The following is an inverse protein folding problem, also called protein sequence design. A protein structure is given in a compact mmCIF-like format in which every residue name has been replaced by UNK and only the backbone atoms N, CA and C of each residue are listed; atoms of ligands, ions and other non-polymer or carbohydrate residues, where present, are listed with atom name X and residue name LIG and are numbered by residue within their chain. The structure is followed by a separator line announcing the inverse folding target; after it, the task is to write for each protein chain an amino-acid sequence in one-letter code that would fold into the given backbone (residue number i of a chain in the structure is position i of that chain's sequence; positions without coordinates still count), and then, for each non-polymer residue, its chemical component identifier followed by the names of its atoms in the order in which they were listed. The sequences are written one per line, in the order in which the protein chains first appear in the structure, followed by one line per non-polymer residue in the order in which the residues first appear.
data_IF_543694446062
#
_entry.id   IF_543694446062
#
_cell.length_a   1.000
_cell.length_b   1.000
_cell.length_c   1.000
_cell.angle_alpha   90.00
_cell.angle_beta   90.00
_cell.angle_gamma   90.00
#
_symmetry.space_group_name_H-M   'P 1'
#
loop_
_entity.id
_entity.type
_entity.pdbx_description
1 polymer ?
#
# COMPACT_ATOMS: atom_id res chain seq x y z
N UNK A 1 -18.41 2.02 14.60
CA UNK A 1 -18.79 0.94 14.45
C UNK A 1 -17.49 0.05 14.60
N UNK A 2 -18.27 -1.35 14.45
CA UNK A 2 -17.51 -2.87 14.60
C UNK A 2 -16.96 -3.24 12.93
N UNK A 3 -15.91 -3.55 12.90
CA UNK A 3 -15.30 -4.09 11.65
C UNK A 3 -16.43 -5.44 11.04
N UNK A 4 -16.35 -5.26 9.38
CA UNK A 4 -17.38 -6.26 8.79
C UNK A 4 -16.37 -7.57 9.10
N UNK A 5 -15.08 -8.06 8.81
CA UNK A 5 -14.24 -8.68 9.25
C UNK A 5 -13.42 -8.90 9.52
N UNK A 6 -12.93 -9.69 10.29
CA UNK A 6 -11.87 -10.02 11.73
C UNK A 6 -10.73 -9.59 11.08
N UNK A 7 -10.23 -10.47 9.78
CA UNK A 7 -9.23 -10.37 9.49
C UNK A 7 -9.01 -9.27 8.51
N UNK A 8 -7.38 -8.02 8.64
CA UNK A 8 -7.51 -6.98 7.73
C UNK A 8 -6.22 -7.16 6.72
N UNK A 9 -5.82 -7.86 6.01
CA UNK A 9 -4.64 -8.29 5.53
C UNK A 9 -4.17 -7.25 4.46
N UNK A 10 -4.48 -6.05 4.20
CA UNK A 10 -4.06 -4.64 3.24
C UNK A 10 -4.00 -3.38 3.96
N UNK A 11 -2.58 -3.02 4.42
CA UNK A 11 -3.15 -1.33 5.23
C UNK A 11 -1.77 -0.64 5.38
N UNK A 12 -1.66 0.49 5.69
CA UNK A 12 -0.66 1.37 5.36
C UNK A 12 -0.90 2.40 6.75
N UNK A 13 1.01 2.46 7.56
CA UNK A 13 0.69 3.63 8.20
C UNK A 13 1.65 4.75 7.37
N UNK A 14 2.07 5.68 8.62
CA UNK A 14 2.62 6.82 7.86
C UNK A 14 4.04 6.66 7.64
N UNK A 15 4.60 5.52 7.75
CA UNK A 15 6.19 4.88 6.62
C UNK A 15 6.19 5.03 5.56
N UNK A 16 4.47 4.93 4.85
CA UNK A 16 4.60 4.82 3.35
C UNK A 16 3.98 6.17 3.17
N UNK A 17 2.54 6.14 3.19
CA UNK A 17 1.60 7.21 2.16
C UNK A 17 0.16 7.32 3.32
N UNK A 18 0.17 5.87 4.84
CA UNK A 18 -1.17 6.29 5.01
C UNK A 18 -0.86 7.44 6.19
N UNK A 19 -1.64 7.73 7.03
CA UNK A 19 -1.23 8.61 8.20
C UNK A 19 -1.41 8.36 9.85
N UNK A 20 -1.80 6.92 10.51
CA UNK A 20 -1.58 6.98 10.83
C UNK A 20 -0.38 5.84 11.56
N UNK A 21 0.16 6.35 12.76
CA UNK A 21 1.57 5.35 12.99
C UNK A 21 1.29 4.50 13.44
N UNK A 22 2.13 2.97 12.98
CA UNK A 22 1.98 1.89 13.48
C UNK A 22 1.48 1.19 15.07
N UNK A 23 1.37 2.65 15.46
CA UNK A 23 0.75 2.37 17.00
C UNK A 23 -0.43 2.89 16.78
N UNK A 24 -0.88 3.54 16.34
CA UNK A 24 -2.22 4.49 16.13
C UNK A 24 -3.14 3.18 15.37
N UNK A 25 -2.63 2.38 13.91
CA UNK A 25 -3.07 1.82 12.98
C UNK A 25 -3.33 0.32 13.96
N UNK A 26 -2.65 -0.08 14.98
CA UNK A 26 -2.76 -1.49 15.69
C UNK A 26 -4.07 -1.05 16.73
N UNK A 27 -3.74 0.36 17.16
CA UNK A 27 -5.03 0.03 18.32
C UNK A 27 -6.41 0.76 17.78
N UNK A 28 -6.52 1.54 16.41
CA UNK A 28 -7.70 1.57 15.37
C UNK A 28 -8.23 -0.12 15.32
N UNK A 29 -7.12 -0.58 14.95
CA UNK A 29 -7.86 -1.90 14.38
C UNK A 29 -8.42 -2.93 15.68
N UNK A 30 -7.99 -2.60 17.08
CA UNK A 30 -8.69 -3.13 18.22
C UNK A 30 -9.70 -2.48 18.47
N UNK A 31 -10.07 -1.17 18.42
CA UNK A 31 -10.94 -0.23 18.50
C UNK A 31 -12.38 -0.99 17.56
N UNK A 32 -11.95 -1.25 16.04
CA UNK A 32 -12.93 -1.87 15.23
C UNK A 32 -12.86 -3.44 15.51
N UNK A 33 -12.39 -4.10 16.45
CA UNK A 33 -12.72 -5.76 16.86
C UNK A 33 -11.80 -6.16 15.66
N UNK A 34 -10.83 -5.98 14.90
CA UNK A 34 -10.37 -6.39 14.16
C UNK A 34 -9.19 -7.52 15.23
N UNK A 35 -9.14 -8.84 14.28
CA UNK A 35 -8.49 -9.98 15.12
C UNK A 35 -6.75 -10.23 14.75
N UNK A 36 -7.31 -10.06 13.44
CA UNK A 36 -5.56 -10.36 12.43
C UNK A 36 -5.51 -9.21 11.41
N UNK A 37 -4.18 -8.76 11.73
CA UNK A 37 -3.86 -7.11 11.05
C UNK A 37 -2.72 -7.48 10.90
N UNK A 38 -2.27 -6.88 8.99
CA UNK A 38 -1.21 -6.62 8.45
C UNK A 38 -1.01 -5.41 8.63
N UNK A 39 0.53 -4.93 8.44
CA UNK A 39 0.64 -3.52 8.01
C UNK A 39 1.43 -4.08 6.78
N UNK A 40 1.18 -3.37 5.67
CA UNK A 40 2.00 -3.72 4.28
C UNK A 40 2.36 -2.50 3.74
N UNK A 41 2.78 -1.37 4.11
CA UNK A 41 3.32 -0.33 3.42
C UNK A 41 4.35 -0.36 2.34
N UNK A 42 3.66 0.23 1.54
CA UNK A 42 4.44 0.43 -0.27
C UNK A 42 5.89 0.16 0.69
N UNK A 43 6.79 -0.42 -0.25
CA UNK A 43 8.10 -0.51 -0.77
C UNK A 43 8.78 -0.41 0.99
N UNK A 44 8.69 -0.36 1.79
CA UNK A 44 9.35 -0.39 3.18
C UNK A 44 9.30 -1.41 4.01
N UNK A 45 10.04 -2.29 4.31
CA UNK A 45 10.11 -3.24 5.21
C UNK A 45 9.35 -2.91 6.45
N UNK A 46 8.38 -3.57 6.96
CA UNK A 46 7.44 -3.66 7.84
C UNK A 46 8.87 -3.28 9.39
N UNK A 47 8.47 -2.53 10.33
CA UNK A 47 8.71 -1.70 12.00
C UNK A 47 9.17 -3.54 12.32
N UNK A 48 10.43 -3.39 13.21
CA UNK A 48 10.47 -4.75 14.42
C UNK A 48 10.19 -4.23 15.43
N UNK A 49 10.42 -3.09 15.73
CA UNK A 49 10.72 -2.09 16.76
C UNK A 49 9.53 -0.86 16.86
N UNK A 50 8.69 -0.23 18.00
CA UNK A 50 7.39 0.48 17.81
C UNK A 50 8.40 1.32 19.13
N UNK A 51 8.09 2.31 18.83
CA UNK A 51 8.08 3.67 19.88
C UNK A 51 6.95 3.82 20.68
N UNK A 52 6.61 3.90 22.40
CA UNK A 52 5.34 3.88 22.66
C UNK A 52 5.50 5.17 23.84
N UNK A 53 6.01 6.46 23.54
CA UNK A 53 6.46 7.44 23.76
C UNK A 53 7.47 6.97 25.30
N UNK A 54 8.16 8.56 25.48
CA UNK A 54 8.71 8.85 27.11
C UNK A 54 9.84 7.93 26.69
N UNK A 55 10.77 7.45 25.48
CA UNK A 55 11.99 6.37 24.90
C UNK A 55 11.11 5.18 24.92
N UNK A 56 10.74 4.41 25.51
CA UNK A 56 10.04 3.56 25.47
C UNK A 56 9.81 2.45 23.81
N UNK A 57 10.77 1.42 24.02
CA UNK A 57 10.92 0.86 22.41
C UNK A 57 9.89 -0.74 22.98
N UNK A 58 9.02 -1.30 21.89
CA UNK A 58 8.66 -2.89 21.89
C UNK A 58 8.65 -3.32 20.29
N UNK A 59 8.89 -4.59 20.43
CA UNK A 59 8.93 -5.33 19.78
C UNK A 59 6.97 -5.24 19.25
N UNK A 60 6.97 -5.14 17.74
CA UNK A 60 5.32 -4.56 17.40
C UNK A 60 4.71 -5.49 17.53
N UNK A 61 5.21 -7.02 17.21
CA UNK A 61 4.03 -7.96 16.96
C UNK A 61 3.59 -8.62 18.54
N UNK A 62 4.79 -8.01 19.79
CA UNK A 62 4.29 -8.45 21.01
C UNK A 62 3.73 -7.70 20.88
N UNK A 63 3.54 -5.99 21.09
CA UNK A 63 2.71 -5.23 21.43
C UNK A 63 1.34 -5.48 21.00
N UNK A 64 1.20 -5.99 19.60
CA UNK A 64 -0.28 -5.98 18.86
C UNK A 64 -1.22 -6.88 19.87
N UNK A 65 -0.33 -8.03 20.16
CA UNK A 65 -0.77 -9.60 21.03
C UNK A 65 -1.44 -8.92 22.32
N UNK A 66 -0.30 -8.14 23.19
CA UNK A 66 -0.67 -7.30 24.22
C UNK A 66 -2.00 -6.68 24.30
N UNK A 67 -2.15 -6.21 22.96
CA UNK A 67 -3.66 -5.32 23.15
C UNK A 67 -4.61 -6.24 22.61
N UNK A 68 -4.49 -7.25 22.25
CA UNK A 68 -5.54 -8.08 21.46
C UNK A 68 -5.86 -8.58 19.90
N UNK A 69 -4.47 -8.16 18.90
CA UNK A 69 -4.86 -8.23 17.98
C UNK A 69 -3.34 -9.46 17.49
N UNK A 70 -3.41 -10.08 16.49
CA UNK A 70 -2.56 -10.75 15.81
C UNK A 70 -1.57 -9.90 14.92
N UNK A 71 -0.51 -9.52 15.02
CA UNK A 71 -0.09 -8.72 13.62
C UNK A 71 0.77 -9.40 12.90
N UNK A 72 0.41 -9.40 11.57
CA UNK A 72 1.16 -10.02 10.60
C UNK A 72 2.01 -8.81 9.94
N UNK A 73 3.35 -8.93 9.84
CA UNK A 73 4.38 -8.44 8.98
C UNK A 73 4.70 -8.47 8.18
N UNK A 74 4.41 -7.39 6.89
CA UNK A 74 3.86 -7.28 5.51
C UNK A 74 4.51 -6.21 4.68
N UNK A 75 4.64 -6.38 3.13
CA UNK A 75 5.05 -5.30 2.73
C UNK A 75 3.63 -5.32 1.20
N UNK A 76 3.16 -4.30 1.23
CA UNK A 76 3.05 -3.76 -0.28
C UNK A 76 3.82 -3.80 -1.34
N UNK A 77 4.49 -4.31 -2.47
CA UNK A 77 5.25 -3.87 -3.27
C UNK A 77 4.61 -3.25 -4.83
N UNK A 78 4.78 -2.26 -5.20
CA UNK A 78 4.70 -1.89 -6.26
C UNK A 78 5.46 -2.33 -7.24
N UNK A 79 4.64 -2.78 -8.40
CA UNK A 79 5.35 -3.57 -9.49
C UNK A 79 5.56 -2.36 -10.36
N UNK A 80 7.04 -2.41 -10.85
CA UNK A 80 6.78 -1.11 -12.17
C UNK A 80 7.13 -2.20 -13.14
N UNK A 81 5.89 -2.13 -13.86
CA UNK A 81 5.64 -2.63 -15.01
C UNK A 81 5.37 -1.36 -16.10
N UNK A 82 5.16 -1.96 -17.20
CA UNK A 82 4.47 -0.53 -18.24
C UNK A 82 2.89 -1.09 -18.02
N UNK A 83 2.34 -2.13 -17.12
CA UNK A 83 1.06 -2.24 -16.05
C UNK A 83 1.13 -0.83 -15.27
N UNK A 84 -0.03 -0.58 -15.43
CA UNK A 84 -0.28 0.29 -13.49
C UNK A 84 -1.11 -0.19 -12.63
N UNK A 85 -0.78 0.07 -11.71
CA UNK A 85 -1.49 -0.39 -10.16
C UNK A 85 -1.22 -2.22 -10.13
N UNK A 86 -0.18 -2.66 -10.71
CA UNK A 86 0.07 -4.17 -10.25
C UNK A 86 1.50 -4.09 -8.95
N UNK A 87 0.42 -4.35 -7.90
CA UNK A 87 0.88 -4.29 -6.51
C UNK A 87 0.88 -5.91 -6.15
N UNK A 88 1.88 -6.26 -4.87
CA UNK A 88 2.19 -7.47 -4.31
C UNK A 88 2.50 -7.42 -3.05
N UNK A 89 1.04 -7.52 -2.19
CA UNK A 89 0.85 -7.88 -0.69
C UNK A 89 1.67 -9.00 -0.43
N UNK A 90 2.93 -8.91 0.34
CA UNK A 90 4.13 -10.08 1.22
C UNK A 90 3.84 -10.16 1.93
N UNK A 91 3.57 -11.17 2.52
CA UNK A 91 3.38 -11.51 4.22
C UNK A 91 4.37 -12.39 4.54
N UNK A 92 4.92 -12.67 5.59
CA UNK A 92 5.66 -14.31 6.37
C UNK A 92 6.73 -13.94 5.85
N UNK A 93 7.62 -13.09 5.24
CA UNK A 93 8.85 -12.84 4.91
C UNK A 93 10.29 -13.21 5.56
N UNK A 94 10.94 -13.69 5.83
CA UNK A 94 12.79 -13.42 6.48
C UNK A 94 13.12 -11.76 6.18
N UNK A 95 12.49 -10.94 6.95
CA UNK A 95 12.64 -10.03 6.81
C UNK A 95 13.90 -9.22 7.22
N UNK A 96 14.95 -9.93 7.62
CA UNK A 96 16.15 -10.00 7.82
C UNK A 96 17.35 -10.56 6.96
N UNK A 97 16.46 -11.03 5.71
CA UNK A 97 17.37 -11.61 4.54
C UNK A 97 17.97 -9.87 3.91
N UNK A 98 19.13 -10.06 3.57
CA UNK A 98 19.97 -9.28 3.09
C UNK A 98 19.49 -8.68 1.80
N UNK A 99 18.25 -8.82 1.12
CA UNK A 99 17.75 -8.85 -0.01
C UNK A 99 16.84 -7.38 0.58
N UNK A 100 15.87 -7.56 1.57
CA UNK A 100 14.86 -6.52 2.14
C UNK A 100 15.98 -5.58 2.90
N UNK A 101 16.68 -5.70 2.84
CA UNK A 101 17.85 -4.06 3.70
C UNK A 101 18.00 -3.43 2.61
N UNK A 102 18.75 -4.54 1.14
CA UNK A 102 19.08 -3.59 0.23
C UNK A 102 17.85 -3.18 -0.47
N UNK A 103 16.33 -3.97 -0.65
CA UNK A 103 15.75 -3.27 -1.08
C UNK A 103 15.12 -2.06 -0.44
N UNK A 104 15.05 -1.78 0.99
CA UNK A 104 14.63 -0.76 2.16
C UNK A 104 14.99 0.71 1.51
N UNK A 105 16.77 0.30 1.53
CA UNK A 105 17.73 1.57 1.05
C UNK A 105 17.25 1.86 -0.25
N UNK A 106 17.52 1.54 -1.31
CA UNK A 106 17.43 1.09 -2.57
C UNK A 106 15.60 2.08 -2.85
N UNK A 107 14.52 1.74 -2.18
CA UNK A 107 13.80 2.38 -2.45
C UNK A 107 13.66 3.45 -2.04
N UNK A 108 14.36 4.36 -0.67
CA UNK A 108 14.10 5.23 0.18
C UNK A 108 14.97 5.89 -0.82
N UNK A 109 16.29 5.64 -1.77
CA UNK A 109 17.21 6.11 -2.55
C UNK A 109 16.01 7.02 -3.70
N UNK A 110 16.02 5.77 -4.41
CA UNK A 110 14.83 6.00 -5.66
C UNK A 110 14.10 7.08 -5.32
N UNK A 111 13.29 6.23 -4.28
CA UNK A 111 12.12 7.63 -3.97
C UNK A 111 12.46 9.37 -3.84
N UNK A 112 13.28 9.29 -2.99
CA UNK A 112 13.93 10.70 -2.88
C UNK A 112 14.85 11.24 -3.43
N UNK A 113 15.33 10.53 -4.76
CA UNK A 113 15.77 11.09 -6.19
C UNK A 113 14.90 11.62 -6.64
N UNK A 114 14.05 10.81 -7.06
CA UNK A 114 12.79 10.55 -8.11
C UNK A 114 12.01 12.00 -7.43
N UNK A 115 11.80 12.15 -6.38
CA UNK A 115 10.93 13.59 -5.74
C UNK A 115 12.15 14.87 -5.88
N UNK A 116 13.43 14.25 -6.06
CA UNK A 116 14.24 15.65 -6.38
C UNK A 116 13.85 16.08 -7.56
N UNK A 117 14.05 15.02 -8.48
CA UNK A 117 14.01 15.08 -9.99
C UNK A 117 12.41 15.90 -9.99
N UNK A 118 11.84 15.57 -9.47
CA UNK A 118 10.20 16.15 -9.65
C UNK A 118 10.41 17.50 -9.30
N UNK A 119 11.39 17.99 -8.17
CA UNK A 119 11.00 19.52 -7.98
C UNK A 119 12.24 20.02 -9.15
N UNK A 120 12.87 19.62 -9.75
CA UNK A 120 13.81 20.17 -11.01
C UNK A 120 12.80 20.64 -12.07
N UNK A 121 12.25 19.46 -12.45
CA UNK A 121 11.22 19.35 -13.26
C UNK A 121 10.33 20.26 -13.20
N UNK A 122 9.56 21.01 -12.20
CA UNK A 122 8.62 21.66 -12.01
C UNK A 122 9.60 22.95 -11.99
N UNK A 123 10.58 23.70 -11.18
CA UNK A 123 11.39 24.55 -11.06
C UNK A 123 11.57 24.67 -12.98
N UNK A 124 11.91 23.85 -13.48
CA UNK A 124 11.71 23.92 -15.19
C UNK A 124 10.62 25.00 -15.62
N UNK A 125 9.70 24.20 -15.10
CA UNK A 125 8.00 24.85 -15.34
C UNK A 125 8.01 26.12 -14.92
N UNK A 126 9.22 26.86 -14.55
CA UNK A 126 8.57 28.49 -12.80
C UNK A 126 8.13 28.08 -12.21
N UNK A 127 8.18 26.77 -11.14
CA UNK A 127 7.37 26.81 -10.25
C UNK A 127 8.83 26.67 -9.16
N UNK A 128 9.17 27.54 -8.78
CA UNK A 128 10.25 28.01 -7.77
C UNK A 128 10.00 26.78 -6.47
N UNK A 129 10.91 26.29 -6.69
CA UNK A 129 10.49 25.25 -5.03
C UNK A 129 12.02 24.91 -4.60
N UNK A 130 12.22 24.32 -3.30
CA UNK A 130 13.60 23.91 -2.94
C UNK A 130 13.29 22.61 -1.88
N UNK A 131 14.26 21.67 -2.49
CA UNK A 131 14.05 20.39 -1.74
C UNK A 131 13.92 20.60 0.33
N UNK A 132 14.67 21.63 0.37
CA UNK A 132 14.61 22.18 1.99
C UNK A 132 13.05 22.42 2.43
N UNK A 133 12.42 23.58 1.61
CA UNK A 133 11.17 23.62 1.69
C UNK A 133 10.06 22.64 2.29
N UNK A 134 10.59 21.57 0.88
CA UNK A 134 9.70 20.30 1.68
C UNK A 134 10.12 19.56 2.25
N UNK A 135 11.61 19.58 3.05
CA UNK A 135 11.71 19.05 4.53
C UNK A 135 11.04 19.84 5.48
N UNK A 136 11.16 21.08 5.11
CA UNK A 136 10.26 22.04 6.43
C UNK A 136 8.64 21.39 6.32
N UNK A 137 7.90 21.04 5.74
CA UNK A 137 6.51 20.23 5.80
C UNK A 137 5.62 21.10 6.18
N UNK A 138 5.46 22.50 6.02
CA UNK A 138 4.62 23.46 6.90
C UNK A 138 4.75 24.11 8.21
N UNK A 139 6.28 24.05 8.53
CA UNK A 139 6.63 24.22 10.14
C UNK A 139 6.67 22.78 11.29
N UNK A 140 6.50 21.60 10.15
CA UNK A 140 6.96 19.99 10.58
C UNK A 140 8.12 19.69 10.07
N UNK A 141 9.27 19.91 10.72
CA UNK A 141 10.06 19.11 9.96
C UNK A 141 10.27 17.12 9.65
N UNK A 142 10.33 17.05 8.79
CA UNK A 142 10.73 15.34 8.32
C UNK A 142 12.02 15.17 7.94
N UNK A 143 12.26 14.37 8.22
CA UNK A 143 13.54 13.32 7.40
C UNK A 143 13.37 13.11 6.31
N UNK A 144 14.41 12.63 5.42
CA UNK A 144 14.21 12.71 4.26
C UNK A 144 13.24 11.47 3.49
N UNK A 145 13.30 10.41 4.51
CA UNK A 145 13.09 9.23 4.03
C UNK A 145 11.70 9.07 4.36
N UNK A 146 11.32 10.40 5.24
CA UNK A 146 9.84 10.13 5.20
C UNK A 146 8.84 11.25 4.35
N UNK A 147 9.68 11.31 3.64
CA UNK A 147 8.83 12.54 2.90
C UNK A 147 8.17 12.05 1.89
N UNK A 148 6.57 12.41 1.54
CA UNK A 148 5.71 11.61 0.58
C UNK A 148 5.67 12.85 -0.18
N UNK A 149 5.42 12.21 -1.24
CA UNK A 149 5.14 12.95 -2.78
C UNK A 149 4.07 14.28 -2.77
N UNK A 150 2.63 14.06 -1.55
CA UNK A 150 2.07 15.28 -1.22
C UNK A 150 2.41 15.95 -0.60
N UNK A 151 3.28 16.12 -0.41
CA UNK A 151 3.91 17.10 0.74
C UNK A 151 4.89 18.33 -0.60
N UNK A 152 4.99 17.81 -1.29
CA UNK A 152 5.61 18.48 -2.72
C UNK A 152 3.80 19.55 -3.41
N UNK A 153 3.21 18.60 -3.36
CA UNK A 153 1.71 19.09 -3.37
C UNK A 153 0.87 19.76 -2.93
N UNK A 154 1.15 20.11 -1.79
CA UNK A 154 0.71 21.05 -0.78
C UNK A 154 1.73 22.16 -0.97
N UNK A 155 3.15 21.82 -0.93
CA UNK A 155 4.05 23.11 -1.38
C UNK A 155 3.66 24.35 -2.07
N UNK A 156 3.26 23.26 -3.30
CA UNK A 156 2.74 24.18 -4.91
C UNK A 156 1.51 24.70 -4.69
N UNK A 157 0.59 24.22 -3.42
CA UNK A 157 -0.31 25.10 -3.47
C UNK A 157 -0.10 26.10 -2.49
N UNK A 158 0.87 26.26 -1.82
CA UNK A 158 1.27 26.94 -0.43
C UNK A 158 1.95 28.37 -1.30
N UNK A 159 2.46 28.06 -2.43
CA UNK A 159 3.57 29.05 -3.18
C UNK A 159 2.57 29.57 -4.55
N UNK A 160 1.31 29.21 -4.02
CA UNK A 160 0.06 29.85 -5.00
C UNK A 160 0.69 29.63 -6.98
N UNK A 161 0.88 28.11 -6.77
CA UNK A 161 1.36 27.48 -7.94
C UNK A 161 -0.46 26.90 -8.30
N UNK A 162 -0.70 26.63 -7.54
CA UNK A 162 -1.93 25.60 -7.49
C UNK A 162 -3.20 25.93 -6.75
N UNK A 163 -4.14 25.94 -6.86
CA UNK A 163 -5.34 26.25 -5.86
C UNK A 163 -5.58 25.51 -4.71
N UNK A 164 -5.23 24.05 -5.20
CA UNK A 164 -5.11 23.01 -4.25
C UNK A 164 -4.03 21.99 -4.75
N UNK A 165 -3.61 20.92 -3.09
CA UNK A 165 -3.11 19.82 -3.34
C UNK A 165 -3.57 18.50 -4.68
N UNK A 166 -4.79 19.07 -4.83
CA UNK A 166 -5.67 17.79 -5.64
C UNK A 166 -5.14 18.22 -6.41
N UNK A 167 -5.57 19.69 -7.19
CA UNK A 167 -4.76 19.93 -8.45
C UNK A 167 -3.90 20.51 -9.06
N UNK A 168 -2.56 20.05 -8.00
CA UNK A 168 -1.12 19.67 -7.86
C UNK A 168 -1.02 18.65 -8.71
N UNK A 169 -1.43 17.41 -8.02
CA UNK A 169 -1.57 15.75 -8.41
C UNK A 169 -1.88 15.76 -9.55
N UNK A 170 -3.18 16.31 -9.45
CA UNK A 170 -3.62 16.31 -11.36
C UNK A 170 -2.71 16.61 -12.46
N UNK A 171 -2.11 18.21 -11.94
CA UNK A 171 -1.08 18.68 -12.87
C UNK A 171 0.03 17.72 -13.42
N UNK A 172 0.57 17.12 -12.09
CA UNK A 172 1.58 16.27 -12.29
C UNK A 172 1.50 14.84 -12.77
N UNK A 173 0.41 14.43 -12.75
CA UNK A 173 -0.06 13.15 -13.29
C UNK A 173 -0.62 13.23 -15.01
N UNK A 174 -0.87 14.78 -15.04
CA UNK A 174 -1.36 14.99 -16.75
C UNK A 174 -0.11 15.53 -17.66
N UNK A 175 0.81 15.92 -16.81
CA UNK A 175 2.61 16.76 -17.33
C UNK A 175 2.93 15.52 -17.64
N UNK A 176 3.48 15.21 -18.86
CA UNK A 176 4.83 14.60 -19.60
C UNK A 176 5.87 15.04 -19.07
N UNK A 177 5.92 17.14 -19.06
CA UNK A 177 7.27 17.32 -19.06
C UNK A 177 7.85 16.85 -17.19
N UNK A 178 6.70 16.64 -16.30
CA UNK A 178 7.21 16.39 -15.17
C UNK A 178 6.53 15.09 -14.30
N UNK A 179 6.62 14.08 -15.92
CA UNK A 179 6.39 12.51 -15.05
C UNK A 179 7.34 12.31 -14.53
N UNK A 180 7.83 11.39 -13.59
CA UNK A 180 9.08 10.85 -12.81
C UNK A 180 8.39 9.06 -12.70
N UNK A 181 9.40 8.16 -13.44
CA UNK A 181 9.40 7.03 -13.13
C UNK A 181 10.11 6.43 -11.88
N UNK A 182 9.89 5.61 -11.32
CA UNK A 182 10.68 4.54 -10.55
C UNK A 182 11.13 3.64 -10.64
N UNK A 183 12.05 2.87 -10.60
CA UNK A 183 12.81 1.77 -10.74
C UNK A 183 12.21 0.88 -9.59
N UNK A 184 12.22 -0.80 -9.81
CA UNK A 184 11.93 -1.34 -9.00
C UNK A 184 12.16 -2.67 -8.93
N UNK A 185 12.23 -3.25 -7.83
CA UNK A 185 13.39 -4.75 -7.86
C UNK A 185 12.24 -6.09 -7.53
N UNK A 186 12.38 -7.31 -8.53
CA UNK A 186 11.27 -8.20 -7.74
C UNK A 186 12.37 -9.60 -7.96
N UNK A 187 12.40 -9.94 -5.97
CA UNK A 187 12.58 -11.11 -5.57
C UNK A 187 12.09 -11.41 -3.92
N UNK A 188 10.85 -12.30 -3.69
CA UNK A 188 10.06 -12.14 -2.53
C UNK A 188 10.44 -14.11 -2.15
N UNK A 189 10.19 -13.85 -0.41
CA UNK A 189 10.40 -15.41 0.02
C UNK A 189 8.58 -14.77 0.97
N UNK A 190 8.09 -16.10 1.27
CA UNK A 190 7.35 -15.33 1.86
C UNK A 190 5.78 -15.61 1.32
N UNK A 191 4.81 -15.29 1.33
CA UNK A 191 3.51 -15.28 0.62
C UNK A 191 2.99 -14.11 0.07
N UNK A 192 2.63 -14.39 -1.44
CA UNK A 192 2.63 -13.08 -2.82
C UNK A 192 1.25 -13.31 -3.11
N UNK A 193 0.90 -12.53 -2.63
CA UNK A 193 -0.35 -12.02 -3.30
C UNK A 193 -0.55 -10.70 -3.85
N UNK A 194 -1.39 -11.04 -5.05
CA UNK A 194 -1.99 -10.00 -5.57
C UNK A 194 -2.88 -9.39 -5.42
N UNK A 195 -2.53 -7.81 -5.22
CA UNK A 195 -3.59 -6.44 -4.36
C UNK A 195 -4.74 -5.93 -5.29
N UNK A 196 -5.37 -5.91 -5.29
CA UNK A 196 -6.55 -5.27 -5.99
C UNK A 196 -6.64 -5.15 -7.36
N UNK A 197 -6.65 -6.74 -7.86
CA UNK A 197 -6.36 -6.80 -9.73
C UNK A 197 -7.51 -5.96 -10.11
N UNK A 198 -8.64 -5.30 -10.09
CA UNK A 198 -9.34 -4.94 -10.98
C UNK A 198 -9.13 -3.25 -11.14
N UNK A 199 -7.86 -2.78 -10.25
CA UNK A 199 -7.55 -1.51 -10.08
C UNK A 199 -6.59 -1.66 -11.30
N UNK A 200 -5.96 -2.95 -11.66
CA UNK A 200 -5.12 -3.07 -13.34
C UNK A 200 -6.27 -2.58 -14.90
N UNK A 201 -5.72 -2.09 -15.01
CA UNK A 201 -5.94 -1.45 -16.26
C UNK A 201 -6.10 -2.40 -17.63
N UNK A 202 -7.21 -2.39 -18.40
CA UNK A 202 -7.52 -3.29 -19.80
C UNK A 202 -7.24 -2.37 -20.60
N UNK A 203 -6.56 -2.99 -21.74
CA UNK A 203 -6.04 -4.06 -21.81
C UNK A 203 -4.90 -3.98 -21.93
N UNK A 204 -4.46 -4.93 -20.98
CA UNK A 204 -2.70 -5.30 -20.08
C UNK A 204 -1.96 -5.49 -21.52
N UNK A 205 -0.85 -4.48 -21.58
CA UNK A 205 0.32 -4.40 -22.96
C UNK A 205 1.39 -5.05 -21.80
N UNK A 206 1.35 -6.77 -22.48
CA UNK A 206 2.82 -7.63 -21.64
C UNK A 206 3.47 -8.08 -22.54
N UNK A 207 5.03 -7.83 -22.67
CA UNK A 207 5.84 -8.18 -23.50
C UNK A 207 5.16 -8.07 -25.19
N UNK A 208 4.89 -6.93 -25.54
CA UNK A 208 4.45 -6.74 -26.44
C UNK A 208 3.35 -7.16 -26.93
N UNK A 209 2.55 -7.84 -26.28
CA UNK A 209 0.86 -8.24 -26.57
C UNK A 209 0.18 -8.23 -25.64
N UNK A 210 -1.24 -7.10 -26.10
CA UNK A 210 -2.02 -6.82 -25.50
C UNK A 210 -3.19 -8.40 -24.95
N UNK A 211 -3.02 -8.54 -23.87
CA UNK A 211 -4.47 -9.19 -23.10
C UNK A 211 -5.55 -8.72 -22.32
N UNK A 212 -6.33 -9.56 -22.02
CA UNK A 212 -6.98 -9.17 -20.78
C UNK A 212 -5.98 -9.21 -19.73
N UNK A 213 -6.71 -8.62 -18.68
CA UNK A 213 -6.47 -9.05 -17.13
C UNK A 213 -6.54 -9.92 -16.85
N UNK A 214 -7.58 -11.19 -17.22
CA UNK A 214 -7.45 -12.41 -16.57
C UNK A 214 -6.20 -13.17 -17.35
N UNK A 215 -5.96 -12.96 -18.42
CA UNK A 215 -4.84 -13.60 -19.22
C UNK A 215 -3.58 -13.11 -18.32
N UNK A 216 -3.40 -11.84 -17.73
CA UNK A 216 -1.91 -11.16 -17.31
C UNK A 216 -2.39 -11.75 -15.54
N UNK A 217 -3.03 -12.10 -15.54
CA UNK A 217 -3.75 -12.51 -13.65
C UNK A 217 -2.76 -14.28 -13.96
N UNK A 218 -3.39 -15.29 -15.10
CA UNK A 218 -2.67 -16.63 -15.63
C UNK A 218 -0.75 -16.51 -15.40
N UNK A 219 -0.50 -15.42 -15.93
CA UNK A 219 0.65 -15.28 -16.15
C UNK A 219 1.28 -15.33 -14.69
N UNK A 220 0.73 -14.35 -13.92
CA UNK A 220 1.63 -14.18 -12.65
C UNK A 220 1.17 -15.64 -11.52
N UNK A 221 0.31 -16.13 -11.85
CA UNK A 221 -0.41 -17.73 -11.29
C UNK A 221 0.91 -18.72 -11.70
N UNK A 222 1.50 -18.55 -12.84
CA UNK A 222 1.88 -19.25 -13.44
C UNK A 222 3.71 -19.39 -12.99
N UNK A 223 3.77 -17.35 -12.22
CA UNK A 223 5.20 -16.94 -12.21
C UNK A 223 5.15 -17.53 -10.75
N UNK A 224 4.54 -18.27 -9.92
CA UNK A 224 4.56 -18.31 -8.33
C UNK A 224 3.64 -17.54 -7.47
N UNK A 225 2.56 -16.74 -8.13
CA UNK A 225 1.73 -16.23 -7.39
C UNK A 225 0.98 -17.38 -6.44
N UNK A 226 1.00 -17.01 -4.91
CA UNK A 226 0.12 -17.90 -3.70
C UNK A 226 -1.41 -17.42 -3.48
N UNK A 227 -1.98 -16.20 -3.87
CA UNK A 227 -2.87 -15.52 -3.37
C UNK A 227 -3.46 -14.32 -4.07
N UNK A 228 -5.08 -14.39 -4.59
CA UNK A 228 -5.24 -12.92 -4.73
C UNK A 228 -6.16 -12.11 -4.16
N UNK A 229 -6.03 -10.94 -4.13
CA UNK A 229 -7.35 -10.14 -2.97
C UNK A 229 -8.67 -9.90 -4.03
N UNK A 230 -9.80 -11.12 -3.05
CA UNK A 230 -10.95 -10.31 -3.37
C UNK A 230 -11.81 -9.29 -2.97
N UNK A 231 -11.90 -9.15 -1.56
CA UNK A 231 -12.36 -8.15 -1.08
C UNK A 231 -11.42 -6.75 -1.01
N UNK A 232 -12.19 -6.18 -1.20
CA UNK A 232 -11.25 -4.96 -1.55
C UNK A 232 -12.42 -3.33 -1.94
N UNK A 233 -11.83 -2.14 -1.47
CA UNK A 233 -12.65 -0.99 -1.04
C UNK A 233 -12.76 -0.29 -2.79
N UNK A 234 -12.98 -1.12 -3.72
CA UNK A 234 -12.98 -0.62 -5.08
C UNK A 234 -13.83 0.48 -5.10
N UNK A 235 -14.57 0.99 -4.42
CA UNK A 235 -15.91 2.28 -4.34
C UNK A 235 -15.22 2.97 -3.78
N UNK A 236 -14.19 2.91 -3.15
CA UNK A 236 -13.46 4.10 -2.29
C UNK A 236 -11.98 4.70 -3.19
N UNK A 237 -12.12 4.03 -4.05
CA UNK A 237 -10.82 4.15 -4.73
C UNK A 237 -11.09 4.70 -6.34
N UNK A 238 -9.55 4.51 -7.29
CA UNK A 238 -9.67 5.02 -8.58
C UNK A 238 -10.66 4.15 -9.72
N UNK A 239 -10.87 3.32 -9.15
CA UNK A 239 -11.57 2.09 -9.61
C UNK A 239 -12.99 2.44 -10.92
N UNK A 240 -12.58 2.63 -12.46
CA UNK A 240 -13.16 3.08 -13.43
C UNK A 240 -14.47 2.28 -13.96
N UNK A 241 -14.57 1.28 -13.07
CA UNK A 241 -15.23 -0.43 -14.06
C UNK A 241 -16.65 -0.03 -13.63
N UNK A 242 -17.43 -0.75 -13.86
CA UNK A 242 -19.15 -0.79 -13.52
C UNK A 242 -19.24 -1.95 -12.83
N UNK A 243 -18.72 -2.83 -11.98
CA UNK A 243 -18.73 -3.41 -11.50
C UNK A 243 -18.83 -3.34 -10.07
N UNK A 244 -19.81 -4.24 -8.67
CA UNK A 244 -19.53 -3.20 -7.25
C UNK A 244 -18.75 -4.05 -7.01
N UNK A 245 -18.12 -3.89 -6.09
CA UNK A 245 -16.91 -4.54 -5.03
C UNK A 245 -17.54 -5.68 -4.58
N UNK A 246 -18.94 -6.34 -4.45
CA UNK A 246 -19.44 -7.41 -4.49
C UNK A 246 -19.42 -8.28 -5.59
N UNK A 247 -19.87 -7.72 -6.23
CA UNK A 247 -19.48 -8.45 -7.93
C UNK A 247 -18.29 -8.88 -8.20
N UNK A 248 -17.36 -8.21 -7.91
CA UNK A 248 -15.71 -8.21 -8.32
C UNK A 248 -15.58 -9.36 -7.37
N UNK A 249 -15.96 -9.21 -5.84
CA UNK A 249 -15.35 -10.50 -5.06
C UNK A 249 -15.70 -11.70 -5.53
N UNK A 250 -17.25 -11.73 -6.08
CA UNK A 250 -17.63 -13.14 -6.31
C UNK A 250 -17.13 -13.43 -7.40
N UNK A 251 -16.72 -12.48 -8.55
CA UNK A 251 -15.92 -13.03 -10.18
C UNK A 251 -14.80 -13.48 -9.20
N UNK A 252 -13.87 -13.18 -8.00
CA UNK A 252 -12.19 -13.55 -8.35
C UNK A 252 -12.65 -14.79 -7.50
N UNK A 253 -13.71 -14.94 -6.88
CA UNK A 253 -13.75 -16.22 -5.68
C UNK A 253 -13.90 -17.23 -6.39
N UNK A 254 -15.10 -17.17 -7.66
CA UNK A 254 -15.28 -18.04 -8.72
C UNK A 254 -14.57 -18.63 -9.37
N UNK A 255 -13.54 -17.70 -9.96
CA UNK A 255 -12.94 -17.76 -10.96
C UNK A 255 -11.41 -18.89 -10.69
N UNK A 256 -10.66 -18.46 -9.26
CA UNK A 256 -9.76 -18.75 -8.40
C UNK A 256 -9.57 -19.17 -7.00
N UNK A 257 -10.84 -19.55 -6.25
CA UNK A 257 -10.70 -20.23 -4.87
C UNK A 257 -10.46 -22.11 -5.00
N UNK A 258 -10.95 -22.37 -6.61
CA UNK A 258 -10.81 -24.05 -7.11
C UNK A 258 -9.20 -23.97 -7.19
N UNK A 259 -8.65 -23.07 -7.53
CA UNK A 259 -7.10 -23.34 -7.89
C UNK A 259 -6.31 -23.71 -7.01
N UNK A 260 -6.17 -23.63 -5.64
CA UNK A 260 -5.39 -23.66 -4.49
C UNK A 260 -4.56 -22.23 -4.20
N UNK A 261 -5.08 -20.95 -4.72
CA UNK A 261 -4.81 -19.71 -4.53
C UNK A 261 -5.62 -19.75 -2.89
N UNK A 262 -4.74 -18.65 -2.12
CA UNK A 262 -5.39 -18.20 -1.15
C UNK A 262 -6.47 -17.10 -2.12
N UNK A 263 -7.56 -17.12 -1.19
CA UNK A 263 -8.38 -15.61 -1.55
C UNK A 263 -8.21 -14.69 -0.34
N UNK A 264 -7.43 -14.00 -0.90
CA UNK A 264 -7.28 -13.00 0.40
C UNK A 264 -8.58 -11.88 0.19
N UNK A 265 -8.25 -10.85 1.32
CA UNK A 265 -8.94 -9.18 1.36
C UNK A 265 -8.22 -8.42 2.67
N UNK A 266 -8.54 -7.30 1.93
CA UNK A 266 -8.06 -5.94 3.14
C UNK A 266 -8.72 -4.78 2.90
N UNK A 267 -8.75 -3.79 3.74
CA UNK A 267 -9.30 -2.64 3.36
C UNK A 267 -8.22 -1.19 2.81
N UNK A 268 -7.43 -1.61 2.16
CA UNK A 268 -6.18 -0.65 1.93
C UNK A 268 -6.37 0.23 2.68
N UNK A 269 -6.66 0.43 4.34
CA UNK A 269 -6.63 1.28 4.86
C UNK A 269 -5.26 2.61 5.39
N UNK A 270 -5.43 3.85 4.92
CA UNK A 270 -4.48 4.96 4.90
C UNK A 270 -4.85 6.02 5.98
N UNK A 271 -5.94 6.05 6.62
CA UNK A 271 -6.11 6.60 7.93
C UNK A 271 -6.99 8.01 7.10
N UNK A 272 -7.13 7.68 5.74
CA UNK A 272 -7.68 8.93 4.75
C UNK A 272 -8.87 9.97 5.87
N UNK A 273 -9.65 9.70 6.52
CA UNK A 273 -10.40 10.45 7.65
C UNK A 273 -9.03 11.63 8.06
N UNK A 274 -8.20 11.03 8.12
CA UNK A 274 -7.33 12.50 8.87
C UNK A 274 -7.21 13.29 7.77
N UNK A 275 -7.14 12.84 6.37
CA UNK A 275 -6.98 14.10 5.38
C UNK A 275 -8.20 14.77 4.79
N UNK A 276 -9.57 14.46 5.77
CA UNK A 276 -10.55 15.39 5.46
C UNK A 276 -11.68 14.62 4.02
N UNK A 277 -11.32 12.96 3.83
CA UNK A 277 -11.94 12.40 2.95
C UNK A 277 -13.11 12.30 3.98
N UNK A 278 -14.48 12.53 2.77
CA UNK A 278 -16.19 12.43 3.53
C UNK A 278 -16.21 10.53 3.37
N UNK A 279 -15.62 10.06 2.56
CA UNK A 279 -15.62 8.24 2.58
C UNK A 279 -14.50 7.86 2.87
N UNK A 280 -13.88 7.45 4.40
CA UNK A 280 -12.59 6.99 4.37
C UNK A 280 -12.90 5.70 4.15
N UNK A 281 -11.58 5.10 3.65
CA UNK A 281 -11.15 3.40 3.83
C UNK A 281 -11.28 3.35 5.65
N UNK A 282 -11.74 2.33 5.57
CA UNK A 282 -11.84 1.80 7.27
C UNK A 282 -11.00 0.55 7.62
N UNK A 283 -10.27 0.24 8.57
CA UNK A 283 -10.11 -0.96 8.99
C UNK A 283 -11.06 -2.06 9.10
N UNK A 284 -10.92 -3.47 9.23
CA UNK A 284 -12.11 -3.90 8.68
C UNK A 284 -13.03 -3.80 7.91
N UNK A 285 -13.64 -3.37 7.16
CA UNK A 285 -14.60 -2.64 5.26
C UNK A 285 -14.53 -3.73 5.06
N UNK A 286 -13.50 -4.22 4.55
CA UNK A 286 -12.95 -5.38 3.08
C UNK A 286 -11.71 -6.37 4.46
N UNK A 287 -11.92 -7.39 3.70
CA UNK A 287 -10.83 -8.59 4.47
C UNK A 287 -11.68 -9.84 4.12
N UNK A 288 -11.24 -11.33 5.69
CA UNK A 288 -11.84 -11.93 5.17
C UNK A 288 -11.97 -12.59 6.81
N UNK A 289 -12.98 -13.31 7.00
CA UNK A 289 -13.71 -14.33 8.24
C UNK A 289 -12.31 -14.86 9.01
N UNK A 290 -12.23 -15.00 10.05
CA UNK A 290 -11.48 -15.85 10.87
C UNK A 290 -11.09 -16.74 10.02
N UNK A 291 -12.43 -17.59 9.78
CA UNK A 291 -12.46 -19.18 9.40
C UNK A 291 -11.79 -18.89 8.13
N UNK A 292 -11.95 -18.07 7.27
CA UNK A 292 -11.47 -18.43 6.18
C UNK A 292 -10.05 -18.41 6.26
N UNK A 293 -9.45 -17.26 6.89
CA UNK A 293 -8.02 -17.89 6.96
C UNK A 293 -7.70 -19.05 7.34
N UNK A 294 -8.16 -19.34 8.99
CA UNK A 294 -7.99 -20.64 8.98
C UNK A 294 -7.64 -21.86 8.07
N UNK A 295 -8.21 -21.65 6.89
CA UNK A 295 -8.43 -22.86 6.01
C UNK A 295 -6.97 -22.46 5.20
N UNK A 296 -6.78 -21.24 5.45
CA UNK A 296 -5.17 -21.18 4.53
C UNK A 296 -3.96 -22.00 5.32
N UNK A 297 -3.43 -22.85 5.11
CA UNK A 297 -2.23 -23.48 6.33
C UNK A 297 -1.15 -22.82 6.31
N UNK A 298 -0.81 -22.07 5.15
CA UNK A 298 0.12 -20.95 4.85
C UNK A 298 0.11 -19.78 5.79
N UNK A 299 -1.03 -19.01 5.72
CA UNK A 299 -0.91 -18.16 6.53
C UNK A 299 -1.26 -17.97 8.07
N UNK A 300 -2.02 -19.75 8.34
CA UNK A 300 -2.07 -20.36 9.99
C UNK A 300 -0.29 -20.08 10.17
N UNK A 301 0.71 -20.33 9.17
CA UNK A 301 2.05 -20.53 9.70
C UNK A 301 2.66 -19.62 9.89
N UNK A 302 2.40 -18.16 9.58
CA UNK A 302 3.20 -17.05 9.79
C UNK A 302 2.60 -15.96 11.06
N UNK A 303 1.28 -16.60 11.65
CA UNK A 303 0.76 -15.64 13.06
C UNK A 303 2.04 -15.79 13.75
N UNK A 304 2.72 -14.59 14.50
CA UNK A 304 3.13 -14.66 15.59
C UNK A 304 2.89 -15.34 16.48
#
# INVERSE_FOLDING_TARGET
MLANYECDLHGHTNRSDGNDSPVEYIRHAVHRGVKILAITDHDIVPPELIELGGGKRQEITAYAKGVGVELLRGIEISCETYIDDVHLVCLGCDWNAPYFKELDEFTINSKVNSYRKLIDLLNEQGMEMTWEEVLQNNGYPVQEQFVQKKMIFELMARKGYMESWKEAKLYVKNSKEVSVKREKIHKLGGIIILAHPYLISEPVSYKGKEMSRQEFIEVLIEAGLDGIEASYTYDKTSYGGTMTKDEIKKEVIERYAGRGLIISGGSDYHADGKKGVKNPREIGECGITREDFMKYEKLVRILP
#
